data_IF_571834437667
#
_entry.id   IF_571834437667
#
_cell.length_a   1.000
_cell.length_b   1.000
_cell.length_c   1.000
_cell.angle_alpha   90.00
_cell.angle_beta   90.00
_cell.angle_gamma   90.00
#
_symmetry.space_group_name_H-M   'P 1'
#
loop_
_entity.id
_entity.type
_entity.pdbx_description
1 polymer ?
#
# COMPACT_ATOMS: atom_id res chain seq x y z
N UNK A 1 18.29 15.35 19.17
CA UNK A 1 18.19 14.37 18.55
C UNK A 1 17.39 14.67 17.30
N UNK A 2 17.38 14.79 16.26
CA UNK A 2 16.62 14.57 15.14
C UNK A 2 16.07 13.39 14.59
N UNK A 3 14.96 12.66 15.46
CA UNK A 3 14.44 11.70 15.11
C UNK A 3 14.33 11.68 13.42
N UNK A 4 14.78 10.62 12.64
CA UNK A 4 14.89 10.11 11.47
C UNK A 4 13.50 9.81 11.09
N UNK A 5 12.55 10.83 10.39
CA UNK A 5 11.31 10.57 10.45
C UNK A 5 11.10 9.90 8.88
N UNK A 6 10.95 8.45 9.01
CA UNK A 6 10.50 7.57 8.19
C UNK A 6 9.70 8.14 6.80
N UNK A 7 9.83 8.03 6.03
CA UNK A 7 8.92 8.59 4.75
C UNK A 7 7.85 7.67 4.68
N UNK A 8 6.54 8.36 4.32
CA UNK A 8 5.25 7.89 4.55
C UNK A 8 5.40 6.25 3.32
N UNK A 9 6.41 6.21 1.96
CA UNK A 9 6.70 5.41 1.16
C UNK A 9 7.05 4.18 2.16
N UNK A 10 8.01 5.03 2.97
CA UNK A 10 9.10 3.44 3.65
C UNK A 10 7.84 2.99 4.92
N UNK A 11 7.22 3.72 5.44
CA UNK A 11 6.06 2.97 6.28
C UNK A 11 5.72 2.07 5.47
N UNK A 12 5.02 2.79 4.53
CA UNK A 12 3.71 1.76 4.01
C UNK A 12 4.56 -0.15 3.51
N UNK A 13 5.58 0.36 2.91
CA UNK A 13 6.36 -0.97 2.26
C UNK A 13 6.41 -1.64 3.46
N UNK A 14 7.16 -1.09 5.19
CA UNK A 14 7.66 -2.15 5.77
C UNK A 14 6.40 -2.48 6.69
N UNK A 15 5.17 -1.94 6.46
CA UNK A 15 3.92 -2.41 6.79
C UNK A 15 3.61 -3.47 6.27
N UNK A 16 3.81 -3.58 4.49
CA UNK A 16 3.38 -4.53 3.63
C UNK A 16 4.06 -5.85 4.11
N UNK A 17 5.86 -5.65 4.17
CA UNK A 17 6.22 -6.97 4.20
C UNK A 17 6.22 -7.62 5.39
N UNK A 18 5.84 -6.51 6.94
CA UNK A 18 5.77 -7.12 8.30
C UNK A 18 4.40 -8.08 7.78
N UNK A 19 3.10 -7.80 7.15
CA UNK A 19 1.92 -8.18 7.57
C UNK A 19 1.36 -8.59 6.14
N UNK A 20 2.06 -8.81 5.08
CA UNK A 20 1.67 -9.51 3.96
C UNK A 20 2.96 -10.30 3.50
N UNK A 21 3.78 -10.16 3.74
CA UNK A 21 4.82 -10.79 3.09
C UNK A 21 4.97 -11.41 1.45
N UNK A 22 4.56 -12.59 0.96
CA UNK A 22 4.37 -13.06 -0.03
C UNK A 22 3.32 -13.50 -0.19
N UNK A 23 2.18 -12.93 0.32
CA UNK A 23 1.04 -13.07 0.04
C UNK A 23 0.16 -12.30 -0.50
N UNK A 24 -1.05 -12.57 -1.13
CA UNK A 24 -1.84 -11.02 -1.98
C UNK A 24 -2.51 -10.41 -0.78
N UNK A 25 -2.76 -9.23 -1.04
CA UNK A 25 -3.32 -7.79 -0.17
C UNK A 25 -4.60 -7.24 -1.48
N UNK A 26 -5.26 -6.68 -0.40
CA UNK A 26 -6.40 -5.77 -0.69
C UNK A 26 -5.54 -4.21 -0.42
N UNK A 27 -5.87 -3.04 -0.78
CA UNK A 27 -5.35 -1.91 -0.13
C UNK A 27 -6.69 -1.38 1.02
N UNK A 28 -7.01 -2.42 1.56
CA UNK A 28 -8.39 -1.52 2.42
C UNK A 28 -7.69 -1.82 3.78
N UNK A 29 -6.73 -3.09 4.23
CA UNK A 29 -5.95 -3.11 5.32
C UNK A 29 -5.04 -2.08 5.45
N UNK A 30 -4.80 -1.78 4.69
CA UNK A 30 -3.61 -0.61 4.66
C UNK A 30 -4.25 0.66 5.09
N UNK A 31 -5.47 1.27 4.39
CA UNK A 31 -6.03 2.05 4.55
C UNK A 31 -5.98 2.48 5.82
N UNK A 32 -6.62 1.32 6.42
CA UNK A 32 -7.38 1.45 7.65
C UNK A 32 -6.54 1.52 9.36
N UNK A 33 -4.99 1.17 9.13
CA UNK A 33 -3.87 0.88 9.91
C UNK A 33 -2.75 2.32 9.30
N UNK A 34 -3.89 3.38 8.23
CA UNK A 34 -2.52 4.54 8.33
C UNK A 34 -3.85 5.64 8.62
N UNK A 35 -5.00 5.43 8.54
CA UNK A 35 -6.40 6.10 8.95
C UNK A 35 -6.29 6.67 10.55
N UNK A 36 -5.94 5.89 11.13
CA UNK A 36 -5.43 5.93 12.42
C UNK A 36 -4.18 7.43 12.63
N UNK A 37 -3.33 7.01 11.81
CA UNK A 37 -2.59 7.77 11.85
C UNK A 37 -2.87 9.49 11.41
N UNK A 38 -3.75 9.53 10.48
CA UNK A 38 -4.06 10.75 9.71
C UNK A 38 -3.68 10.61 8.20
N UNK A 39 -3.10 9.50 8.19
CA UNK A 39 -3.18 9.29 6.11
C UNK A 39 -4.17 9.24 5.41
N UNK A 40 -4.32 10.04 4.46
CA UNK A 40 -5.19 10.00 3.72
C UNK A 40 -5.84 9.02 2.59
N UNK A 41 -6.79 8.00 2.33
CA UNK A 41 -7.04 6.66 1.21
C UNK A 41 -5.76 7.57 -0.21
N UNK A 42 -5.90 8.52 -0.08
CA UNK A 42 -5.25 9.26 -1.81
C UNK A 42 -4.23 8.97 -1.35
N UNK A 43 -3.25 9.37 -0.77
CA UNK A 43 -1.90 9.31 0.32
C UNK A 43 -1.45 7.79 0.26
N UNK A 44 -2.19 6.59 0.20
CA UNK A 44 -1.51 5.69 0.19
C UNK A 44 -1.81 5.06 -1.10
N UNK A 45 -2.83 5.20 -1.54
CA UNK A 45 -3.17 4.80 -3.23
C UNK A 45 -1.99 5.22 -4.29
N UNK A 46 -1.87 6.28 -3.98
CA UNK A 46 -0.32 7.04 -4.95
C UNK A 46 0.74 6.52 -4.67
N UNK A 47 1.16 6.37 -2.87
CA UNK A 47 2.35 5.79 -2.47
C UNK A 47 2.56 4.15 -2.81
N UNK A 48 1.69 3.41 -3.20
CA UNK A 48 1.10 2.05 -3.55
C UNK A 48 1.61 1.91 -5.08
N UNK A 49 1.41 3.07 -5.91
CA UNK A 49 1.49 3.81 -7.40
C UNK A 49 2.90 3.61 -7.53
N UNK A 50 3.17 4.51 -6.75
CA UNK A 50 4.71 4.88 -6.69
C UNK A 50 5.66 3.69 -6.12
N UNK A 51 5.54 2.50 -4.98
CA UNK A 51 6.07 1.40 -4.91
C UNK A 51 5.73 0.55 -6.12
N UNK A 52 5.09 0.05 -7.18
CA UNK A 52 4.94 -0.22 -8.02
C UNK A 52 5.70 -0.11 -8.90
N UNK A 53 5.75 0.91 -9.26
CA UNK A 53 6.07 2.14 -10.35
C UNK A 53 7.96 1.68 -10.65
N UNK A 54 8.34 1.28 -9.24
CA UNK A 54 9.76 0.96 -8.56
C UNK A 54 9.87 -0.19 -8.58
N UNK A 55 8.94 -1.31 -9.08
CA UNK A 55 8.80 -2.30 -9.06
C UNK A 55 9.08 -3.21 -7.58
N UNK A 56 8.73 -2.54 -6.74
CA UNK A 56 8.81 -3.02 -5.31
C UNK A 56 7.15 -3.90 -5.15
N UNK A 57 6.01 -3.58 -5.80
CA UNK A 57 4.75 -4.39 -6.16
C UNK A 57 4.43 -4.57 -7.54
N UNK A 58 3.42 -5.75 -7.33
CA UNK A 58 2.80 -5.52 -9.02
C UNK A 58 1.05 -5.38 -8.25
N UNK A 59 0.09 -5.60 -9.24
CA UNK A 59 -1.41 -5.61 -9.26
C UNK A 59 -1.78 -6.23 -9.90
N UNK A 60 -2.86 -7.31 -9.71
CA UNK A 60 -3.66 -7.52 -10.51
C UNK A 60 -5.35 -6.49 -10.77
N UNK A 61 -5.86 -6.73 -11.66
CA UNK A 61 -7.29 -6.05 -11.78
C UNK A 61 -8.21 -7.12 -11.07
N UNK A 62 -9.21 -7.04 -10.18
CA UNK A 62 -10.24 -8.51 -9.69
C UNK A 62 -11.06 -8.09 -10.10
N UNK A 63 -12.04 -6.93 -9.96
CA UNK A 63 -13.27 -6.55 -10.50
C UNK A 63 -13.62 -4.76 -10.23
N UNK A 64 -14.88 -3.80 -10.67
CA UNK A 64 -15.31 -2.94 -10.25
C UNK A 64 -16.01 -3.22 -9.14
N UNK A 65 -15.63 -2.49 -8.43
CA UNK A 65 -16.84 -1.84 -7.37
C UNK A 65 -17.81 -1.17 -8.07
N UNK A 66 -18.84 -1.33 -6.56
CA UNK A 66 -20.29 -0.61 -6.76
C UNK A 66 -20.12 0.81 -7.01
N UNK A 67 -19.34 1.31 -6.91
CA UNK A 67 -19.13 3.16 -6.76
C UNK A 67 -18.10 3.34 -8.29
N UNK A 68 -17.73 2.09 -9.12
CA UNK A 68 -17.02 2.11 -9.95
C UNK A 68 -15.52 2.54 -10.25
N UNK A 69 -15.02 2.47 -9.02
CA UNK A 69 -13.45 2.05 -8.35
C UNK A 69 -12.87 0.58 -8.91
N UNK A 70 -11.90 0.21 -9.56
CA UNK A 70 -11.07 -0.90 -9.81
C UNK A 70 -10.84 -0.99 -8.44
N UNK A 71 -11.15 -2.44 -8.30
CA UNK A 71 -10.32 -3.41 -6.86
C UNK A 71 -9.34 -4.21 -7.60
N UNK A 72 -7.95 -3.68 -6.95
CA UNK A 72 -6.80 -4.54 -7.05
C UNK A 72 -6.21 -5.13 -6.61
N UNK A 73 -6.20 -6.69 -6.44
CA UNK A 73 -4.88 -7.25 -5.53
C UNK A 73 -3.61 -7.16 -5.69
N UNK A 74 -2.70 -6.88 -4.63
CA UNK A 74 -1.44 -6.60 -4.47
C UNK A 74 -0.91 -7.50 -4.20
N UNK A 75 0.88 -7.57 -4.60
CA UNK A 75 1.92 -8.34 -4.52
C UNK A 75 3.14 -7.87 -4.15
N UNK A 76 3.34 -8.39 -2.83
CA UNK A 76 5.23 -7.77 -3.29
C UNK A 76 5.87 -8.78 -3.98
N UNK A 77 7.19 -7.66 -4.71
CA UNK A 77 7.58 -8.86 -5.62
C UNK A 77 9.46 -8.81 -5.23
N UNK A 78 9.97 -7.27 -4.26
CA UNK A 78 10.98 -7.25 -4.44
C UNK A 78 10.91 -6.88 -2.30
N UNK A 79 11.33 -7.72 -1.59
CA UNK A 79 11.84 -7.60 -0.60
C UNK A 79 12.72 -7.19 -0.18
#
# INVERSE_FOLDING_TARGET
>A
MTKNKMTLKAEVLLYIQENFSNQAFFTKPIYLAFEIRGVSAGSIGGTLQALKNEGYLENHFVQRSFNGRDVKEWYLVHS
#
